data_IF_864243402148
#
_entry.id   IF_864243402148
#
_cell.length_a   1.000
_cell.length_b   1.000
_cell.length_c   1.000
_cell.angle_alpha   90.00
_cell.angle_beta   90.00
_cell.angle_gamma   90.00
#
_symmetry.space_group_name_H-M   'P 1'
#
loop_
_entity.id
_entity.type
_entity.pdbx_description
1 polymer ?
#
# COMPACT_ATOMS: atom_id res chain seq x y z
N UNK A 1 15.23 -10.55 20.25
CA UNK A 1 15.34 -9.49 18.59
C UNK A 1 16.26 -9.65 17.51
N UNK A 2 16.33 -9.90 16.47
CA UNK A 2 17.12 -9.88 15.48
C UNK A 2 17.78 -8.73 15.33
N UNK A 3 19.26 -8.91 15.21
CA UNK A 3 20.24 -8.14 15.13
C UNK A 3 20.15 -6.95 13.90
N UNK A 4 20.74 -6.12 13.53
CA UNK A 4 20.36 -5.14 12.37
C UNK A 4 20.63 -5.59 11.28
N UNK A 5 20.27 -6.36 10.07
CA UNK A 5 20.41 -6.74 8.67
C UNK A 5 20.50 -5.59 7.51
N UNK A 6 21.60 -6.10 6.88
CA UNK A 6 21.55 -4.97 5.78
C UNK A 6 22.86 -4.45 5.72
N UNK A 7 23.53 -3.36 4.63
CA UNK A 7 24.42 -2.26 4.64
C UNK A 7 24.68 -1.41 5.80
N UNK A 8 25.84 -0.95 6.31
CA UNK A 8 25.97 -0.02 7.39
C UNK A 8 25.66 1.10 6.92
N UNK A 9 26.21 1.47 5.49
CA UNK A 9 25.69 3.02 5.06
C UNK A 9 24.59 3.18 4.08
N UNK A 10 23.69 4.24 3.76
CA UNK A 10 22.70 4.69 2.81
C UNK A 10 23.51 4.71 1.87
N UNK A 11 22.66 5.24 0.61
CA UNK A 11 23.14 5.18 -0.66
C UNK A 11 24.04 6.61 -0.73
N UNK A 12 23.45 7.67 -0.04
CA UNK A 12 24.18 8.94 0.21
C UNK A 12 25.39 8.85 1.41
N UNK A 13 25.61 8.10 1.82
CA UNK A 13 26.65 7.71 2.86
C UNK A 13 26.91 8.12 4.50
N UNK A 14 25.48 8.42 4.46
CA UNK A 14 25.09 8.53 6.04
C UNK A 14 24.58 7.46 6.77
N UNK A 15 25.28 7.16 8.13
CA UNK A 15 25.31 5.91 8.99
C UNK A 15 23.79 5.32 9.21
N UNK A 16 23.10 4.04 8.91
CA UNK A 16 21.95 3.70 9.12
C UNK A 16 21.67 3.32 10.74
N UNK A 17 20.71 4.43 11.20
CA UNK A 17 20.16 4.34 12.52
C UNK A 17 20.30 2.69 13.20
N UNK A 18 19.60 1.66 12.38
CA UNK A 18 20.05 0.47 12.96
C UNK A 18 21.41 0.03 13.53
N UNK A 19 22.62 0.56 12.79
CA UNK A 19 23.81 0.47 13.39
C UNK A 19 24.30 1.43 14.16
N UNK A 20 24.04 2.27 14.66
CA UNK A 20 24.49 3.21 15.53
C UNK A 20 23.83 3.35 16.77
N UNK A 21 22.40 3.18 16.17
CA UNK A 21 21.38 2.95 17.62
C UNK A 21 20.31 1.60 17.46
N UNK A 22 21.25 0.75 17.78
CA UNK A 22 19.90 -0.84 17.48
C UNK A 22 18.94 -0.62 18.49
N UNK A 23 18.76 -0.04 19.64
CA UNK A 23 17.63 -0.30 20.79
C UNK A 23 16.33 0.97 20.44
N UNK A 24 17.12 2.14 19.77
CA UNK A 24 16.15 2.95 19.41
C UNK A 24 15.44 2.61 17.98
N UNK A 25 16.32 1.87 17.13
CA UNK A 25 15.60 1.48 15.98
C UNK A 25 15.15 0.16 16.07
N UNK A 26 14.73 -0.75 17.10
CA UNK A 26 14.09 -1.59 17.70
C UNK A 26 12.78 -1.07 18.26
N UNK A 27 12.72 -0.16 18.50
CA UNK A 27 11.76 0.86 19.21
C UNK A 27 12.15 -0.15 21.14
N UNK A 28 13.40 -0.82 21.48
CA UNK A 28 13.55 -1.06 23.37
C UNK A 28 13.79 0.40 23.70
N UNK A 29 14.07 1.36 23.71
CA UNK A 29 13.97 2.57 24.50
C UNK A 29 12.97 3.12 24.96
N UNK A 30 11.96 2.68 24.90
CA UNK A 30 10.62 2.81 25.56
C UNK A 30 10.43 1.81 26.66
N UNK A 31 11.00 0.62 26.38
CA UNK A 31 10.08 -0.60 26.85
C UNK A 31 11.46 -0.38 28.71
N UNK A 32 10.60 -0.40 29.72
CA UNK A 32 11.16 -0.62 30.67
C UNK A 32 11.38 -2.38 31.48
N UNK A 33 13.04 -2.21 31.89
CA UNK A 33 13.24 -4.13 32.46
C UNK A 33 11.90 -4.29 33.09
N UNK A 34 11.31 -5.60 32.74
CA UNK A 34 10.02 -6.07 34.06
C UNK A 34 10.37 -6.03 35.27
N UNK A 35 11.39 -6.06 36.20
CA UNK A 35 12.28 -5.87 37.43
C UNK A 35 11.83 -4.24 37.92
N UNK A 36 11.84 -3.39 37.04
CA UNK A 36 11.76 -1.99 37.34
C UNK A 36 10.21 -1.64 36.92
N UNK A 37 9.80 -2.15 35.95
CA UNK A 37 8.15 -1.61 35.34
C UNK A 37 7.13 -1.44 36.44
N UNK A 38 6.70 -2.38 37.71
CA UNK A 38 6.16 -2.17 38.61
C UNK A 38 6.80 -0.60 39.52
N UNK A 39 7.68 -0.74 39.44
CA UNK A 39 8.64 1.01 40.32
C UNK A 39 7.93 1.73 39.86
N UNK A 40 8.14 1.61 38.17
CA UNK A 40 8.06 3.31 37.58
C UNK A 40 6.88 3.67 37.38
N UNK A 41 5.79 2.43 37.60
CA UNK A 41 4.43 2.60 37.04
C UNK A 41 3.94 3.28 38.58
N UNK A 42 4.21 3.00 39.36
CA UNK A 42 4.25 3.70 40.68
C UNK A 42 4.44 4.80 40.66
N UNK A 43 5.89 4.88 40.57
CA UNK A 43 6.29 6.46 40.46
C UNK A 43 5.26 7.65 39.59
N UNK A 44 4.53 6.64 38.24
CA UNK A 44 4.25 7.56 37.19
C UNK A 44 2.79 8.21 37.97
N UNK A 45 2.12 7.35 38.31
CA UNK A 45 0.79 7.33 39.24
C UNK A 45 1.17 8.15 40.57
N UNK A 46 1.81 8.64 40.78
CA UNK A 46 2.51 9.64 42.27
C UNK A 46 2.68 11.10 41.56
N UNK A 47 3.08 11.37 40.48
CA UNK A 47 3.50 12.09 39.30
C UNK A 47 1.88 12.49 39.25
N UNK A 48 1.17 11.79 38.33
CA UNK A 48 -0.21 11.87 37.95
C UNK A 48 -1.35 12.51 38.97
N UNK A 49 -1.37 12.29 40.41
CA UNK A 49 -2.02 12.88 41.75
C UNK A 49 -1.38 14.19 41.86
N UNK A 50 0.04 14.20 42.00
CA UNK A 50 0.91 15.40 42.44
C UNK A 50 0.37 16.66 41.35
N UNK A 51 -0.03 16.41 40.33
CA UNK A 51 -0.08 17.01 39.08
C UNK A 51 -1.50 17.68 38.74
N UNK A 52 -2.35 16.67 39.59
CA UNK A 52 -3.76 16.68 39.51
C UNK A 52 -4.28 17.55 40.79
N UNK A 53 -3.12 17.64 41.71
CA UNK A 53 -3.32 18.43 42.87
C UNK A 53 -2.94 19.74 42.80
N UNK A 54 -1.99 20.28 41.48
CA UNK A 54 -1.78 21.52 41.12
C UNK A 54 -2.70 21.96 40.29
N UNK A 55 -3.28 21.16 39.55
CA UNK A 55 -4.22 21.59 38.40
C UNK A 55 -5.56 21.94 39.47
N UNK A 56 -5.91 21.47 40.26
CA UNK A 56 -6.53 21.35 40.97
C UNK A 56 -6.68 22.98 41.96
N UNK A 57 -5.44 23.45 42.14
CA UNK A 57 -5.56 24.68 42.83
C UNK A 57 -5.52 25.58 41.75
N UNK A 58 -5.01 25.41 40.56
CA UNK A 58 -5.17 26.53 39.41
C UNK A 58 -6.39 26.92 39.39
N UNK A 59 -7.15 25.69 38.72
CA UNK A 59 -8.56 25.89 38.62
C UNK A 59 -9.48 26.49 39.13
N UNK A 60 -9.72 26.95 40.80
CA UNK A 60 -9.50 26.82 41.78
C UNK A 60 -9.61 28.68 42.14
N UNK A 61 -8.18 29.10 41.88
CA UNK A 61 -8.20 30.40 41.71
C UNK A 61 -8.55 30.92 39.87
N UNK A 62 -8.42 30.09 38.91
CA UNK A 62 -8.96 30.54 37.68
C UNK A 62 -9.94 30.54 37.52
N UNK A 63 -10.92 29.88 38.23
CA UNK A 63 -12.06 29.81 38.30
C UNK A 63 -12.78 31.12 38.95
N UNK A 64 -12.10 31.65 39.84
CA UNK A 64 -12.74 32.75 40.52
C UNK A 64 -12.91 34.07 39.88
N UNK A 65 -11.15 34.08 39.36
CA UNK A 65 -11.18 35.27 38.73
C UNK A 65 -12.23 35.58 36.76
N UNK A 66 -12.50 34.24 36.45
CA UNK A 66 -13.37 33.95 35.47
C UNK A 66 -14.68 34.74 35.95
N UNK A 67 -15.52 34.29 37.05
CA UNK A 67 -16.42 34.54 37.56
C UNK A 67 -16.51 36.28 38.13
N UNK A 68 -15.23 36.87 38.53
CA UNK A 68 -15.15 38.16 38.99
C UNK A 68 -15.22 39.23 37.58
N UNK A 69 -14.75 38.59 36.56
CA UNK A 69 -14.59 39.41 34.89
C UNK A 69 -15.86 39.31 34.61
N UNK A 70 -16.76 38.18 34.92
CA UNK A 70 -18.20 38.19 34.22
C UNK A 70 -18.83 38.93 34.88
N UNK A 71 -18.94 38.95 36.40
CA UNK A 71 -19.67 40.08 36.64
C UNK A 71 -19.42 41.48 36.10
N UNK A 72 -18.05 41.68 35.98
CA UNK A 72 -17.76 43.67 35.44
C UNK A 72 -18.21 43.56 34.15
N UNK A 73 -18.13 42.02 33.32
CA UNK A 73 -18.46 42.36 32.06
C UNK A 73 -20.63 42.46 31.86
N UNK A 74 -20.49 42.30 32.85
CA UNK A 74 -22.16 41.88 33.29
C UNK A 74 -22.67 43.30 33.97
N UNK A 75 -21.98 44.05 34.53
CA UNK A 75 -22.37 45.26 35.21
C UNK A 75 -21.78 46.33 34.09
N UNK A 76 -21.16 46.55 33.13
CA UNK A 76 -20.59 47.20 32.52
C UNK A 76 -21.72 47.08 31.08
N UNK A 77 -22.41 46.15 31.11
CA UNK A 77 -23.47 46.31 29.70
C UNK A 77 -24.89 46.81 30.58
N UNK A 78 -24.95 46.73 31.70
CA UNK A 78 -25.94 46.87 32.04
C UNK A 78 -26.12 48.75 32.40
N UNK A 79 -24.59 49.40 32.10
CA UNK A 79 -24.76 50.46 32.40
C UNK A 79 -24.71 51.76 31.22
N UNK A 80 -25.18 51.02 29.82
CA UNK A 80 -25.02 51.57 28.32
C UNK A 80 -23.36 52.41 27.80
N UNK A 81 -22.61 52.17 29.37
CA UNK A 81 -21.58 53.03 28.86
C UNK A 81 -20.77 52.53 27.70
N UNK A 82 -20.27 53.13 27.04
CA UNK A 82 -18.64 52.83 26.03
C UNK A 82 -18.20 51.53 25.73
N UNK A 83 -18.16 51.32 24.87
CA UNK A 83 -17.91 50.02 23.71
C UNK A 83 -16.51 49.41 24.23
N UNK A 84 -15.43 50.02 24.41
CA UNK A 84 -13.79 49.58 23.94
C UNK A 84 -13.80 48.79 25.60
N UNK A 85 -13.78 49.71 26.91
CA UNK A 85 -13.63 48.52 27.83
C UNK A 85 -14.34 47.72 28.78
N UNK A 86 -15.16 47.79 27.99
CA UNK A 86 -16.24 46.35 27.87
C UNK A 86 -15.63 44.81 26.57
N UNK A 87 -15.60 45.61 25.39
CA UNK A 87 -14.32 44.40 24.48
C UNK A 87 -13.31 43.98 25.30
N UNK A 88 -12.61 45.10 26.09
CA UNK A 88 -11.33 44.23 26.72
C UNK A 88 -11.84 43.19 27.94
N UNK A 89 -12.38 43.89 28.90
CA UNK A 89 -12.65 43.18 29.55
C UNK A 89 -13.57 41.45 29.10
N UNK A 90 -14.53 41.66 28.12
CA UNK A 90 -15.39 40.05 28.04
C UNK A 90 -14.23 39.55 26.98
N UNK A 91 -12.42 40.28 26.16
CA UNK A 91 -12.00 39.39 25.48
C UNK A 91 -11.07 38.64 26.96
N UNK A 92 -10.50 39.44 27.84
CA UNK A 92 -9.80 39.05 28.59
C UNK A 92 -10.56 37.43 29.54
N UNK A 93 -11.94 37.91 29.85
CA UNK A 93 -12.88 36.67 30.65
C UNK A 93 -12.60 35.47 29.63
N UNK A 94 -12.96 35.95 28.63
CA UNK A 94 -13.06 34.52 27.16
C UNK A 94 -11.58 33.88 27.20
N UNK A 95 -10.75 34.63 27.56
CA UNK A 95 -9.09 33.84 27.04
C UNK A 95 -8.72 33.22 28.49
N UNK A 96 -9.04 33.66 29.97
CA UNK A 96 -8.92 32.82 30.88
C UNK A 96 -10.26 31.48 30.98
N UNK A 97 -11.58 31.87 30.33
CA UNK A 97 -12.32 30.83 30.20
C UNK A 97 -11.63 29.55 29.42
N UNK A 98 -11.16 29.84 28.23
CA UNK A 98 -10.52 29.04 27.31
C UNK A 98 -9.21 28.60 28.48
N UNK A 99 -8.27 29.13 29.06
CA UNK A 99 -7.26 28.89 30.07
C UNK A 99 -8.48 27.60 31.05
N UNK A 100 -9.28 27.97 31.79
CA UNK A 100 -10.01 26.85 32.52
C UNK A 100 -10.63 26.04 32.03
N UNK A 101 -10.91 26.06 30.59
CA UNK A 101 -11.26 24.79 29.94
C UNK A 101 -10.21 23.68 29.77
N UNK A 102 -8.66 24.52 29.48
CA UNK A 102 -7.49 23.63 29.44
C UNK A 102 -7.16 23.00 29.91
N UNK A 103 -7.50 23.72 31.16
CA UNK A 103 -6.87 23.11 32.91
C UNK A 103 -8.12 21.77 33.24
N UNK A 104 -9.36 21.93 32.63
CA UNK A 104 -10.44 20.91 33.07
C UNK A 104 -10.17 19.68 32.64
N UNK A 105 -9.45 20.21 31.19
CA UNK A 105 -9.14 19.29 29.94
C UNK A 105 -7.87 18.11 30.30
N UNK A 106 -7.01 18.63 30.73
CA UNK A 106 -5.67 17.94 31.39
C UNK A 106 -5.98 17.33 32.85
N UNK A 107 -6.56 17.62 33.07
CA UNK A 107 -7.27 16.93 34.78
C UNK A 107 -8.05 15.50 34.63
N UNK A 108 -9.06 15.87 32.99
CA UNK A 108 -9.51 14.50 32.62
C UNK A 108 -8.35 13.58 31.85
N UNK A 109 -7.41 14.25 31.24
CA UNK A 109 -6.62 13.29 30.84
C UNK A 109 -5.53 12.98 31.27
N UNK A 110 -5.42 13.15 32.93
CA UNK A 110 -4.20 12.72 34.09
C UNK A 110 -5.28 11.47 34.20
N UNK A 111 -6.45 11.89 34.92
CA UNK A 111 -7.65 10.64 35.76
C UNK A 111 -7.68 9.21 34.66
N UNK A 112 -8.30 9.40 33.07
CA UNK A 112 -8.22 8.70 32.17
C UNK A 112 -6.74 7.85 32.26
N UNK A 113 -5.69 8.47 32.14
CA UNK A 113 -3.91 8.11 32.27
C UNK A 113 -3.85 7.29 33.44
N UNK A 114 -4.22 7.74 34.62
CA UNK A 114 -4.27 6.79 36.19
C UNK A 114 -5.26 5.40 35.85
N UNK A 115 -6.11 5.80 35.40
CA UNK A 115 -6.96 4.40 34.81
C UNK A 115 -6.69 3.25 33.97
N UNK A 116 -5.56 4.02 33.17
CA UNK A 116 -5.23 2.95 32.25
C UNK A 116 -3.74 2.57 32.61
N UNK A 117 -3.19 2.95 33.65
CA UNK A 117 -2.41 2.70 34.33
C UNK A 117 -3.10 1.46 35.56
N UNK A 118 -3.49 1.78 35.98
CA UNK A 118 -4.43 0.85 36.69
C UNK A 118 -4.46 -0.37 36.25
N UNK A 119 -5.28 -0.41 35.38
CA UNK A 119 -6.05 -1.37 34.30
C UNK A 119 -4.28 -2.30 33.97
N UNK A 120 -3.80 -1.79 33.74
CA UNK A 120 -2.34 -2.64 33.20
C UNK A 120 -1.81 -3.21 34.13
N UNK A 121 -1.34 -2.70 35.00
CA UNK A 121 -1.17 -3.35 36.32
C UNK A 121 -1.79 -3.82 37.36
N UNK A 122 -3.30 -4.12 37.05
CA UNK A 122 -3.87 -5.40 37.30
C UNK A 122 -3.74 -6.81 36.01
N UNK A 123 -3.50 -6.41 34.82
CA UNK A 123 -3.00 -7.62 33.74
C UNK A 123 -1.68 -8.01 34.05
N UNK A 124 -0.42 -6.93 34.55
CA UNK A 124 0.88 -7.58 35.04
C UNK A 124 0.30 -8.39 36.00
N UNK A 125 -0.13 -7.86 36.77
CA UNK A 125 -0.27 -9.14 38.41
C UNK A 125 -1.13 -10.41 38.27
N UNK A 126 -1.79 -10.60 37.03
CA UNK A 126 -1.81 -11.72 36.52
C UNK A 126 -1.18 -12.06 35.35
N UNK A 127 0.19 -12.37 35.35
CA UNK A 127 1.46 -12.38 34.50
C UNK A 127 0.55 -12.38 33.12
N UNK A 128 -0.12 -11.20 32.62
CA UNK A 128 -0.64 -10.81 31.58
C UNK A 128 -0.02 -9.48 30.86
N UNK A 129 1.65 -10.05 30.39
CA UNK A 129 2.43 -8.83 29.75
C UNK A 129 2.17 -8.43 28.43
N UNK A 130 0.79 -8.79 27.80
CA UNK A 130 0.38 -8.66 26.65
C UNK A 130 1.42 -9.57 25.90
N UNK A 131 1.45 -8.95 23.77
CA UNK A 131 2.05 -9.68 23.02
C UNK A 131 3.55 -8.96 23.41
N UNK A 132 4.80 -9.88 23.34
CA UNK A 132 6.27 -9.55 23.43
C UNK A 132 6.26 -8.84 22.11
N UNK A 133 5.41 -8.63 21.06
CA UNK A 133 6.38 -8.03 20.12
C UNK A 133 5.39 -6.76 19.90
N UNK A 134 4.84 -6.44 20.70
CA UNK A 134 3.91 -4.79 20.80
C UNK A 134 4.65 -3.88 20.78
N UNK A 135 5.81 -4.04 20.86
CA UNK A 135 6.91 -2.88 21.36
C UNK A 135 7.50 -2.44 19.98
N UNK A 136 8.02 -3.42 18.95
CA UNK A 136 8.94 -3.71 18.31
C UNK A 136 7.94 -2.47 17.17
N UNK A 137 9.06 -1.85 16.47
CA UNK A 137 8.90 -0.58 15.59
C UNK A 137 9.00 -1.83 14.28
N UNK A 138 10.36 -2.75 13.72
CA UNK A 138 10.41 -3.30 12.72
C UNK A 138 10.21 -4.55 12.95
N UNK A 139 9.01 -5.49 12.99
CA UNK A 139 8.64 -7.05 12.98
C UNK A 139 8.89 -7.20 11.64
N UNK A 140 10.06 -8.75 11.85
CA UNK A 140 10.02 -9.16 10.94
C UNK A 140 9.30 -10.58 10.89
N UNK A 141 8.89 -10.85 10.15
CA UNK A 141 7.55 -12.11 10.51
C UNK A 141 8.82 -12.88 9.97
N UNK A 142 8.93 -14.20 10.26
CA UNK A 142 9.00 -15.24 9.68
C UNK A 142 8.60 -15.37 8.23
N UNK A 143 9.72 -15.67 7.32
CA UNK A 143 9.44 -15.78 5.33
C UNK A 143 8.22 -16.77 5.54
N UNK A 144 7.47 -16.37 4.69
CA UNK A 144 5.74 -17.24 4.86
C UNK A 144 6.72 -18.53 4.08
N UNK A 145 6.05 -20.00 4.70
CA UNK A 145 6.30 -21.18 4.17
C UNK A 145 5.87 -21.14 2.46
N UNK A 146 6.74 -21.89 1.78
CA UNK A 146 6.63 -21.62 0.62
C UNK A 146 5.56 -22.78 -0.03
N UNK A 147 4.25 -22.19 -0.95
CA UNK A 147 3.44 -23.27 -1.46
C UNK A 147 4.33 -24.29 -1.50
N UNK A 148 3.36 -25.78 -1.30
CA UNK A 148 3.37 -27.25 -1.02
C UNK A 148 3.63 -27.32 -2.72
N UNK A 149 4.83 -27.73 -3.33
CA UNK A 149 4.69 -27.78 -4.62
C UNK A 149 4.02 -29.45 -5.06
N UNK A 150 3.83 -29.79 -6.15
CA UNK A 150 2.74 -31.28 -6.23
C UNK A 150 3.93 -31.98 -7.03
N UNK A 151 3.76 -33.16 -6.09
CA UNK A 151 4.87 -34.35 -6.52
C UNK A 151 5.20 -34.85 -8.43
N UNK A 152 3.91 -34.10 -8.86
CA UNK A 152 3.90 -34.05 -10.53
C UNK A 152 4.55 -32.85 -10.98
N UNK A 153 5.10 -32.08 -10.15
CA UNK A 153 5.86 -31.16 -11.17
C UNK A 153 7.12 -31.61 -10.43
N UNK A 154 7.50 -32.03 -9.82
CA UNK A 154 9.24 -32.10 -9.23
C UNK A 154 9.29 -33.67 -10.46
N UNK A 155 8.43 -34.34 -10.62
CA UNK A 155 8.78 -35.91 -11.48
C UNK A 155 9.50 -35.04 -12.68
N UNK A 156 8.01 -33.80 -13.01
CA UNK A 156 8.20 -33.59 -14.69
C UNK A 156 9.54 -33.20 -15.06
N UNK A 157 9.83 -32.01 -13.30
CA UNK A 157 11.52 -31.50 -14.14
C UNK A 157 12.20 -32.46 -14.06
N UNK A 158 12.30 -33.79 -13.46
CA UNK A 158 13.61 -34.48 -13.40
C UNK A 158 13.85 -34.96 -14.85
N UNK A 159 12.93 -35.45 -15.27
CA UNK A 159 12.46 -36.47 -16.40
C UNK A 159 12.64 -35.40 -17.79
N UNK A 160 12.04 -33.88 -18.57
CA UNK A 160 11.34 -33.53 -19.34
C UNK A 160 12.96 -33.16 -19.96
N UNK A 161 13.76 -32.43 -19.43
CA UNK A 161 14.96 -32.06 -20.02
C UNK A 161 15.32 -33.61 -20.48
N UNK A 162 15.90 -35.06 -19.90
CA UNK A 162 16.18 -35.97 -20.64
C UNK A 162 15.46 -36.35 -21.65
N UNK A 163 14.56 -35.98 -21.49
CA UNK A 163 13.09 -36.57 -22.37
C UNK A 163 13.32 -36.13 -23.80
N UNK A 164 13.30 -34.59 -23.81
CA UNK A 164 13.42 -33.64 -24.06
C UNK A 164 14.76 -33.66 -25.68
N UNK A 165 15.58 -34.38 -25.04
CA UNK A 165 17.18 -34.44 -25.28
C UNK A 165 16.81 -36.05 -26.63
N UNK A 166 15.83 -37.15 -25.97
CA UNK A 166 15.78 -38.27 -26.77
C UNK A 166 15.43 -37.66 -27.95
N UNK A 167 13.84 -36.92 -27.72
CA UNK A 167 13.45 -37.13 -28.96
C UNK A 167 13.71 -36.19 -30.09
N UNK A 168 14.34 -35.60 -29.60
CA UNK A 168 15.17 -34.59 -30.49
C UNK A 168 16.14 -35.18 -31.07
N UNK A 169 17.11 -35.88 -30.84
CA UNK A 169 17.88 -36.67 -31.36
C UNK A 169 17.30 -37.97 -32.34
N UNK A 170 15.79 -38.28 -31.91
CA UNK A 170 14.90 -39.46 -32.46
C UNK A 170 14.74 -38.58 -34.30
N UNK A 171 14.07 -37.53 -33.66
CA UNK A 171 13.54 -36.50 -34.84
C UNK A 171 14.65 -36.28 -35.74
N UNK A 172 16.03 -36.20 -35.47
CA UNK A 172 17.04 -36.03 -36.45
C UNK A 172 17.23 -37.26 -37.43
N UNK A 173 17.21 -38.45 -36.54
CA UNK A 173 17.38 -39.73 -36.97
C UNK A 173 16.38 -39.89 -38.25
N UNK A 174 15.22 -40.12 -37.56
CA UNK A 174 13.93 -40.75 -38.34
C UNK A 174 13.12 -39.80 -39.39
N UNK A 175 13.33 -38.24 -39.36
CA UNK A 175 12.82 -37.67 -39.96
C UNK A 175 13.81 -36.24 -40.57
N UNK A 176 14.73 -36.35 -40.57
CA UNK A 176 15.51 -35.36 -41.05
C UNK A 176 15.14 -34.10 -42.08
N UNK A 177 14.51 -34.96 -42.95
CA UNK A 177 13.79 -33.52 -44.07
C UNK A 177 12.71 -32.87 -43.41
N UNK A 178 12.12 -32.86 -42.35
CA UNK A 178 10.91 -32.14 -41.75
C UNK A 178 11.31 -31.50 -40.25
N UNK A 179 12.89 -32.31 -39.47
CA UNK A 179 13.06 -31.81 -38.30
C UNK A 179 12.40 -30.56 -37.40
N UNK A 180 12.39 -29.32 -38.38
CA UNK A 180 11.81 -27.81 -37.52
C UNK A 180 10.65 -28.00 -37.44
N UNK A 181 9.66 -28.67 -38.19
CA UNK A 181 8.38 -28.94 -37.96
C UNK A 181 8.19 -29.61 -36.23
N UNK A 182 8.62 -30.88 -36.19
CA UNK A 182 8.40 -31.90 -35.48
C UNK A 182 9.20 -31.27 -34.31
N UNK A 183 9.99 -30.34 -34.46
CA UNK A 183 10.14 -29.88 -33.14
C UNK A 183 9.89 -28.98 -32.56
N UNK A 184 9.16 -28.24 -33.57
CA UNK A 184 8.01 -27.03 -32.86
C UNK A 184 7.00 -27.85 -32.18
N UNK A 185 6.05 -28.93 -32.83
CA UNK A 185 5.16 -29.88 -32.42
C UNK A 185 5.79 -29.97 -30.73
N UNK A 186 6.66 -30.66 -30.65
CA UNK A 186 7.25 -31.32 -29.46
C UNK A 186 7.70 -30.13 -28.16
N UNK A 187 8.00 -28.72 -28.80
CA UNK A 187 8.16 -27.95 -27.87
C UNK A 187 6.72 -27.48 -27.69
N UNK A 188 5.68 -27.28 -28.09
CA UNK A 188 4.16 -26.96 -27.79
C UNK A 188 3.73 -28.22 -26.85
N UNK A 189 4.40 -29.28 -27.09
CA UNK A 189 3.50 -30.34 -26.36
C UNK A 189 4.31 -30.29 -25.29
N UNK A 190 5.88 -30.21 -24.80
CA UNK A 190 6.03 -30.02 -23.46
C UNK A 190 5.83 -28.59 -22.91
N UNK A 191 5.76 -27.53 -23.49
CA UNK A 191 4.96 -26.11 -22.51
C UNK A 191 3.57 -26.60 -22.59
N UNK A 192 2.95 -27.64 -22.76
CA UNK A 192 1.82 -28.01 -22.44
C UNK A 192 1.50 -28.45 -21.30
N UNK A 193 2.33 -29.60 -21.04
CA UNK A 193 2.40 -30.52 -20.05
C UNK A 193 3.10 -29.28 -18.71
N UNK A 194 4.03 -28.42 -18.94
CA UNK A 194 4.27 -27.99 -17.74
C UNK A 194 3.45 -26.84 -17.51
N UNK A 195 3.01 -25.97 -18.35
CA UNK A 195 1.73 -25.31 -18.12
C UNK A 195 0.59 -26.06 -17.09
N UNK A 196 0.03 -27.07 -17.42
CA UNK A 196 -0.60 -27.96 -16.60
C UNK A 196 -0.24 -28.10 -15.14
N UNK A 197 1.19 -28.82 -15.10
CA UNK A 197 1.65 -29.14 -14.04
C UNK A 197 1.64 -27.89 -12.60
N UNK A 198 1.76 -26.51 -13.54
CA UNK A 198 1.77 -25.14 -13.21
C UNK A 198 0.33 -24.71 -12.76
N UNK A 199 -0.58 -25.17 -13.36
CA UNK A 199 -1.95 -24.65 -12.94
C UNK A 199 -2.25 -23.19 -14.37
N UNK A 200 -1.24 -23.32 -14.92
CA UNK A 200 -1.69 -22.15 -15.74
C UNK A 200 -1.21 -22.46 -17.35
N UNK A 201 -2.52 -23.49 -17.65
CA UNK A 201 -2.97 -23.74 -19.01
C UNK A 201 -3.44 -22.51 -19.48
N UNK A 202 -4.41 -22.29 -18.97
CA UNK A 202 -5.21 -20.93 -19.76
C UNK A 202 -4.23 -19.68 -20.66
N UNK A 203 -2.89 -18.92 -19.93
CA UNK A 203 -2.14 -18.53 -19.90
C UNK A 203 -1.53 -19.02 -21.41
N UNK A 204 -1.12 -20.44 -21.04
CA UNK A 204 0.28 -20.90 -22.14
C UNK A 204 -0.71 -21.29 -23.85
N UNK A 205 -2.34 -21.63 -23.46
CA UNK A 205 -3.44 -21.85 -24.77
C UNK A 205 -3.34 -20.26 -25.27
N UNK A 206 -3.40 -19.01 -24.95
CA UNK A 206 -3.43 -18.12 -25.12
C UNK A 206 -2.09 -17.45 -25.99
N UNK A 207 -1.16 -17.90 -25.20
CA UNK A 207 -0.10 -17.34 -26.24
C UNK A 207 0.49 -17.72 -27.36
N UNK A 208 -0.03 -19.26 -26.81
CA UNK A 208 0.11 -20.37 -28.61
C UNK A 208 -0.19 -19.89 -29.55
N UNK A 209 -1.69 -19.96 -29.50
CA UNK A 209 -2.67 -19.16 -30.05
C UNK A 209 -2.37 -17.75 -30.76
N UNK A 210 -1.75 -16.92 -30.20
CA UNK A 210 -1.18 -15.93 -30.37
C UNK A 210 0.01 -15.44 -31.40
N UNK A 211 0.92 -16.84 -30.82
CA UNK A 211 2.24 -17.04 -31.34
C UNK A 211 1.86 -17.31 -32.70
N UNK A 212 0.74 -18.71 -32.78
CA UNK A 212 0.52 -19.35 -34.11
C UNK A 212 0.12 -18.21 -34.92
N UNK A 213 -1.44 -17.30 -34.87
CA UNK A 213 -1.46 -16.10 -35.31
C UNK A 213 -0.73 -15.47 -35.78
N UNK A 214 0.38 -14.86 -35.41
CA UNK A 214 1.55 -13.74 -35.43
C UNK A 214 2.23 -14.77 -36.56
N UNK A 215 2.92 -15.87 -36.39
CA UNK A 215 3.50 -16.95 -37.64
C UNK A 215 2.90 -17.12 -38.36
N UNK A 216 1.33 -17.18 -38.67
CA UNK A 216 0.18 -17.65 -40.01
C UNK A 216 0.42 -16.16 -40.43
N UNK A 217 0.13 -15.16 -39.76
CA UNK A 217 0.29 -13.87 -40.52
C UNK A 217 1.57 -13.14 -41.41
N UNK A 218 2.83 -13.79 -41.04
CA UNK A 218 3.83 -13.45 -41.35
C UNK A 218 3.96 -14.40 -42.76
N UNK A 219 3.78 -15.53 -42.50
CA UNK A 219 3.55 -16.74 -43.43
C UNK A 219 2.81 -16.12 -45.15
N UNK A 220 1.72 -15.65 -44.18
CA UNK A 220 0.17 -15.57 -44.80
C UNK A 220 1.00 -14.17 -45.35
N UNK A 221 1.43 -12.81 -45.43
CA UNK A 221 1.90 -12.14 -46.11
C UNK A 221 3.20 -12.36 -47.00
N UNK A 222 4.37 -13.29 -46.91
CA UNK A 222 5.19 -13.42 -47.40
C UNK A 222 5.09 -14.35 -48.36
N UNK A 223 3.43 -15.18 -48.50
CA UNK A 223 3.78 -15.86 -50.16
C UNK A 223 2.61 -15.09 -50.96
N UNK A 224 1.81 -14.05 -50.36
CA UNK A 224 0.37 -13.76 -50.65
C UNK A 224 0.85 -11.95 -50.83
N UNK A 225 1.62 -11.54 -50.78
CA UNK A 225 1.90 -10.51 -50.29
C UNK A 225 1.25 -9.41 -51.76
N UNK A 226 1.83 -10.18 -53.30
CA UNK A 226 1.60 -9.92 -54.07
C UNK A 226 -0.29 -9.73 -54.34
N UNK A 227 -0.78 -10.94 -53.77
CA UNK A 227 -2.30 -10.88 -53.60
C UNK A 227 -2.89 -9.54 -52.87
N UNK A 228 -2.36 -9.37 -51.74
CA UNK A 228 -2.54 -8.01 -50.79
C UNK A 228 -2.80 -7.34 -51.00
N UNK A 229 -1.53 -6.45 -52.18
CA UNK A 229 -1.49 -5.79 -52.74
C UNK A 229 -2.24 -4.98 -53.70
N UNK A 230 -2.75 -6.22 -54.65
CA UNK A 230 -4.16 -6.14 -55.53
C UNK A 230 -5.11 -5.50 -54.71
N UNK A 231 -5.67 -6.83 -53.58
CA UNK A 231 -6.62 -6.63 -53.11
C UNK A 231 -6.79 -5.19 -52.01
N UNK A 232 -5.78 -3.96 -51.94
CA UNK A 232 -5.82 -3.08 -50.93
C UNK A 232 -6.11 -2.27 -52.67
N UNK A 233 -5.47 -2.67 -53.79
CA UNK A 233 -5.48 -1.22 -54.45
C UNK A 233 -6.80 -1.24 -55.02
N UNK A 234 -7.62 -2.64 -55.22
CA UNK A 234 -9.06 -2.60 -55.60
C UNK A 234 -9.48 -2.12 -54.60
N UNK A 235 -9.37 -1.97 -53.27
CA UNK A 235 -9.95 -1.37 -52.07
C UNK A 235 -10.35 0.58 -52.41
N UNK A 236 -8.96 0.69 -53.01
CA UNK A 236 -8.54 1.85 -52.96
C UNK A 236 -9.52 2.63 -54.46
N UNK A 237 -9.17 2.33 -55.58
CA UNK A 237 -10.10 2.25 -56.35
C UNK A 237 -11.55 1.74 -56.22
N UNK A 238 -12.42 1.28 -55.79
CA UNK A 238 -13.40 1.07 -55.24
C UNK A 238 -14.18 2.07 -54.16
N UNK A 239 -13.24 2.91 -53.35
CA UNK A 239 -12.88 4.01 -52.67
C UNK A 239 -13.31 5.04 -53.71
N UNK A 240 -12.39 5.48 -54.34
CA UNK A 240 -12.59 6.42 -55.46
C UNK A 240 -13.84 6.43 -56.44
N UNK A 241 -14.07 5.23 -57.00
CA UNK A 241 -15.36 5.26 -57.54
C UNK A 241 -16.64 5.61 -56.47
N UNK A 242 -16.91 4.98 -55.32
CA UNK A 242 -17.75 5.41 -53.92
C UNK A 242 -17.29 6.83 -53.92
N UNK A 243 -16.67 7.71 -54.06
CA UNK A 243 -16.70 9.11 -54.07
C UNK A 243 -16.91 9.85 -55.08
N UNK A 244 -16.40 9.56 -56.26
CA UNK A 244 -16.92 10.24 -57.55
C UNK A 244 -18.64 10.13 -57.46
N UNK A 245 -19.05 8.84 -57.27
CA UNK A 245 -20.35 8.55 -57.58
C UNK A 245 -21.04 9.38 -56.17
N UNK A 246 -20.63 9.61 -54.76
CA UNK A 246 -21.28 10.56 -54.26
C UNK A 246 -21.23 11.95 -55.17
N UNK A 247 -20.06 12.56 -55.46
CA UNK A 247 -20.15 13.65 -55.59
C UNK A 247 -21.07 14.09 -57.18
N UNK A 248 -21.15 12.85 -57.84
CA UNK A 248 -22.09 13.04 -58.85
C UNK A 248 -23.50 12.74 -58.32
N UNK A 249 -23.81 12.52 -57.69
CA UNK A 249 -25.28 12.81 -57.38
C UNK A 249 -26.05 14.23 -56.42
N UNK A 250 -24.47 14.42 -55.60
CA UNK A 250 -24.78 16.22 -54.94
C UNK A 250 -24.89 16.90 -56.05
N UNK A 251 -23.56 16.53 -57.23
CA UNK A 251 -23.74 17.46 -58.24
C UNK A 251 -24.98 17.78 -59.08
N UNK A 252 -25.85 16.74 -59.08
CA UNK A 252 -27.16 16.68 -60.35
C UNK A 252 -28.17 17.57 -59.38
N UNK A 253 -28.43 17.52 -57.70
CA UNK A 253 -29.19 18.72 -57.58
C UNK A 253 -28.90 19.77 -58.09
N UNK A 254 -27.61 20.56 -58.72
CA UNK A 254 -27.38 21.66 -58.52
C UNK A 254 -27.23 21.62 -59.66
N UNK A 255 -28.52 21.65 -60.48
CA UNK A 255 -28.68 22.48 -62.14
C UNK A 255 -29.51 23.35 -62.47
N UNK A 256 -29.66 24.51 -62.23
CA UNK A 256 -30.28 25.54 -62.35
C UNK A 256 -31.06 25.89 -63.85
N UNK A 257 -32.46 25.81 -63.83
CA UNK A 257 -33.16 25.81 -64.91
C UNK A 257 -32.58 27.40 -65.36
N UNK A 258 -32.48 26.92 -66.82
CA UNK A 258 -32.20 28.41 -67.87
C UNK A 258 -33.11 28.31 -69.51
#
# INVERSE_FOLDING_TARGET
ERAPAGPKYNRDGSIRQAWYDPLGWAGLDKVHPPQETMAELEKRLTRLREEESVLGRQIVTVRATVRDLALDVAALRATDYFSALHEEKDAIMQQEQVKLQNLQAQVVENRETQKAIHAYVERIEQNDWGSPTAHLKHNHPPAAPLPPQSRAVEIWAAISGALALLIFVGILIFRPDNWPFWAMVVGIAFGAVESMTRGRLSNFMLTTVIVLALIAAVILFLVFWRWLLLLALIGIVMYMIRDNLRELTVGRIRRPSA
#
